data_IF_673997081805
#
_entry.id   IF_673997081805
#
_cell.length_a   1.000
_cell.length_b   1.000
_cell.length_c   1.000
_cell.angle_alpha   90.00
_cell.angle_beta   90.00
_cell.angle_gamma   90.00
#
_symmetry.space_group_name_H-M   'P 1'
#
loop_
_entity.id
_entity.type
_entity.pdbx_description
1 polymer ?
#
# COMPACT_ATOMS: atom_id res chain seq x y z
N UNK A 1 -7.37 11.67 12.66
CA UNK A 1 -5.79 12.25 12.07
C UNK A 1 -4.63 12.62 12.81
N UNK A 2 -4.99 13.93 13.39
CA UNK A 2 -4.06 14.36 14.62
C UNK A 2 -3.94 14.24 15.80
N UNK A 3 -4.99 13.44 16.50
CA UNK A 3 -5.15 12.32 17.42
C UNK A 3 -3.95 11.50 17.56
N UNK A 4 -3.67 10.92 16.50
CA UNK A 4 -2.66 9.58 16.28
C UNK A 4 -1.53 9.99 16.28
N UNK A 5 -1.03 11.20 15.16
CA UNK A 5 0.13 11.75 14.52
C UNK A 5 0.51 12.27 16.65
N UNK A 6 -0.35 12.96 16.90
CA UNK A 6 0.01 13.65 18.36
C UNK A 6 0.23 12.08 19.75
N UNK A 7 -0.13 11.48 19.49
CA UNK A 7 0.10 10.14 20.32
C UNK A 7 1.59 9.70 20.02
N UNK A 8 1.55 9.28 18.57
CA UNK A 8 3.43 8.56 18.29
C UNK A 8 3.96 9.52 18.35
N UNK A 9 3.69 11.04 18.00
CA UNK A 9 4.94 12.14 18.64
C UNK A 9 5.41 11.78 20.09
N UNK A 10 4.35 12.11 20.66
CA UNK A 10 4.81 11.89 22.19
C UNK A 10 5.36 10.42 22.60
N UNK A 11 5.28 9.32 22.19
CA UNK A 11 5.94 8.31 21.99
C UNK A 11 6.95 8.30 21.42
N UNK A 12 7.72 8.94 20.36
CA UNK A 12 9.16 9.31 19.72
C UNK A 12 9.71 9.95 20.27
N UNK A 13 8.94 11.03 20.95
CA UNK A 13 9.88 12.19 21.85
C UNK A 13 9.92 11.45 23.39
N UNK A 14 9.58 10.98 23.71
CA UNK A 14 9.80 9.93 25.15
C UNK A 14 10.90 8.89 24.69
N UNK A 15 10.57 8.26 24.12
CA UNK A 15 11.54 7.42 23.81
C UNK A 15 12.77 7.83 23.13
N UNK A 16 12.80 9.06 21.95
CA UNK A 16 14.24 9.63 22.42
C UNK A 16 14.80 10.27 23.18
N UNK A 17 14.28 10.91 24.07
CA UNK A 17 14.84 11.25 25.63
C UNK A 17 15.21 10.24 26.63
N UNK A 18 14.69 8.97 26.53
CA UNK A 18 15.17 8.36 26.57
C UNK A 18 16.66 7.07 26.86
N UNK A 19 16.72 6.91 25.31
CA UNK A 19 17.69 6.97 24.26
C UNK A 19 19.01 7.74 24.78
N UNK A 20 18.80 9.12 24.67
CA UNK A 20 20.07 9.78 24.74
C UNK A 20 20.37 10.42 25.95
N UNK A 21 19.30 10.27 27.19
CA UNK A 21 19.36 10.73 28.39
C UNK A 21 20.03 8.99 29.41
N UNK A 22 18.86 8.14 29.13
CA UNK A 22 19.32 6.77 29.81
C UNK A 22 19.43 7.11 31.27
N UNK A 23 20.03 6.63 32.34
CA UNK A 23 20.23 6.43 33.87
C UNK A 23 19.90 8.13 33.63
N UNK A 24 20.26 9.60 33.61
CA UNK A 24 19.75 10.83 33.67
C UNK A 24 18.45 11.07 33.28
N UNK A 25 18.13 10.33 32.90
CA UNK A 25 16.37 11.45 32.24
C UNK A 25 15.53 11.50 33.49
N UNK A 26 15.32 10.97 34.58
CA UNK A 26 14.99 11.69 35.64
C UNK A 26 15.84 12.99 36.34
N UNK A 27 17.07 13.10 36.51
CA UNK A 27 17.42 13.63 37.26
C UNK A 27 17.92 15.00 36.09
N UNK A 28 17.91 15.00 34.64
CA UNK A 28 17.72 16.30 34.03
C UNK A 28 16.82 17.40 33.56
N UNK A 29 17.43 18.05 33.61
CA UNK A 29 16.16 19.71 33.99
C UNK A 29 15.69 19.48 32.77
N UNK A 30 13.97 20.12 32.88
CA UNK A 30 13.16 20.32 31.57
C UNK A 30 14.05 21.25 30.28
N UNK A 31 14.55 21.99 30.52
CA UNK A 31 15.13 22.90 29.26
C UNK A 31 16.60 22.11 28.34
N UNK A 32 17.18 21.16 29.80
CA UNK A 32 17.93 20.51 28.70
C UNK A 32 17.04 19.09 27.82
N UNK A 33 16.12 18.65 28.51
CA UNK A 33 15.31 17.82 27.86
C UNK A 33 14.83 18.53 26.57
N UNK A 34 14.24 19.63 26.57
CA UNK A 34 13.75 20.62 25.24
C UNK A 34 14.71 20.44 24.40
N UNK A 35 16.23 21.02 24.76
CA UNK A 35 17.17 21.01 23.54
C UNK A 35 17.48 19.90 22.77
N UNK A 36 17.52 18.74 23.49
CA UNK A 36 17.92 17.48 22.80
C UNK A 36 16.69 16.93 22.09
N UNK A 37 15.23 17.60 22.44
CA UNK A 37 14.37 17.13 21.59
C UNK A 37 14.27 18.04 20.53
N UNK A 38 14.65 19.91 20.39
CA UNK A 38 14.49 20.53 19.49
C UNK A 38 16.01 19.88 18.23
N UNK A 39 17.07 19.43 19.18
CA UNK A 39 18.26 18.89 18.06
C UNK A 39 17.80 17.52 17.40
N UNK A 40 16.61 16.78 17.93
CA UNK A 40 16.31 15.55 17.56
C UNK A 40 14.94 15.89 16.38
N UNK A 41 14.78 17.15 16.44
CA UNK A 41 13.38 17.37 16.34
C UNK A 41 13.00 16.40 14.74
N UNK A 42 13.82 16.77 13.79
CA UNK A 42 13.46 16.61 12.22
C UNK A 42 13.86 14.89 12.01
N UNK A 43 14.18 14.17 13.00
CA UNK A 43 14.83 12.99 13.51
C UNK A 43 13.24 12.01 14.19
N UNK A 44 12.60 12.94 14.85
CA UNK A 44 11.30 12.55 15.80
C UNK A 44 10.32 12.93 14.25
N UNK A 45 10.60 13.92 13.84
CA UNK A 45 9.14 14.08 12.70
C UNK A 45 9.24 12.65 11.17
N UNK A 46 10.61 13.01 10.71
CA UNK A 46 10.75 11.28 10.20
C UNK A 46 10.43 9.86 10.35
N UNK A 47 10.83 9.74 11.65
CA UNK A 47 10.48 8.42 12.67
C UNK A 47 8.79 8.63 13.03
N UNK A 48 7.91 9.90 13.13
CA UNK A 48 6.38 9.65 13.39
C UNK A 48 6.02 10.06 11.93
N UNK A 49 6.35 9.83 10.51
CA UNK A 49 6.05 9.98 9.56
C UNK A 49 5.94 9.04 8.48
N UNK A 50 7.20 8.10 9.39
CA UNK A 50 7.40 6.54 8.92
C UNK A 50 6.36 5.35 9.63
N UNK A 51 6.09 5.98 10.83
CA UNK A 51 5.25 5.30 11.79
C UNK A 51 4.16 5.09 11.21
N UNK A 52 3.54 6.60 10.82
CA UNK A 52 2.30 6.90 10.05
C UNK A 52 1.91 6.11 8.86
N UNK A 53 3.16 6.10 7.48
CA UNK A 53 2.74 5.92 6.50
C UNK A 53 2.32 4.46 6.63
N UNK A 54 3.78 3.47 7.68
CA UNK A 54 3.73 2.12 7.60
C UNK A 54 2.11 1.58 8.13
N UNK A 55 1.66 2.42 8.97
CA UNK A 55 0.69 2.27 9.52
C UNK A 55 -0.19 1.97 8.71
N UNK A 56 -0.41 3.44 7.75
CA UNK A 56 -1.42 3.42 6.80
C UNK A 56 -1.58 2.57 5.57
N UNK A 57 -0.03 2.19 5.08
CA UNK A 57 0.41 1.05 4.47
C UNK A 57 -0.80 -0.32 4.34
N UNK A 58 -0.51 -0.83 5.76
CA UNK A 58 -0.47 -2.00 6.28
C UNK A 58 -2.50 -1.75 6.39
N UNK A 59 -3.10 -0.58 7.10
CA UNK A 59 -4.49 -0.62 6.92
C UNK A 59 -5.26 -0.60 5.19
N UNK A 60 -4.26 0.04 4.46
CA UNK A 60 -4.45 0.32 3.13
C UNK A 60 -4.48 -1.15 2.10
N UNK A 61 -3.66 -1.35 2.47
CA UNK A 61 -2.82 -2.88 2.04
C UNK A 61 -4.13 -4.04 2.44
N UNK A 62 -4.56 -4.03 3.77
CA UNK A 62 -5.12 -5.20 3.86
C UNK A 62 -7.16 -4.81 4.21
N UNK A 63 -7.44 -3.43 2.91
CA UNK A 63 -8.46 -2.77 2.56
C UNK A 63 -9.32 -3.82 1.67
N UNK A 64 -10.58 -4.34 1.97
CA UNK A 64 -10.90 -5.28 0.72
C UNK A 64 -11.30 -5.04 -0.12
N UNK A 65 -11.10 -3.52 -0.90
CA UNK A 65 -10.63 -3.33 -2.29
C UNK A 65 -9.67 -3.75 -3.09
N UNK A 66 -8.32 -3.39 -2.28
CA UNK A 66 -7.63 -3.79 -2.63
C UNK A 66 -7.34 -5.57 -2.96
N UNK A 67 -7.58 -6.51 -2.22
CA UNK A 67 -8.28 -7.77 -1.96
C UNK A 67 -8.76 -8.17 -2.97
N UNK A 68 -10.15 -7.32 -3.62
CA UNK A 68 -10.88 -7.52 -4.67
C UNK A 68 -10.70 -7.18 -5.99
N UNK A 69 -9.66 -5.92 -5.74
CA UNK A 69 -8.62 -5.72 -6.83
C UNK A 69 -8.10 -7.41 -7.59
N UNK A 70 -6.88 -7.39 -6.89
CA UNK A 70 -6.23 -8.49 -7.15
C UNK A 70 -7.02 -9.60 -7.44
N UNK A 71 -7.55 -9.89 -6.79
CA UNK A 71 -8.42 -11.46 -7.25
C UNK A 71 -9.08 -11.06 -8.31
N UNK A 72 -9.65 -10.22 -8.66
CA UNK A 72 -10.35 -9.53 -10.40
C UNK A 72 -8.95 -9.78 -11.53
N UNK A 73 -7.89 -9.02 -10.89
CA UNK A 73 -6.43 -9.21 -12.06
C UNK A 73 -6.01 -10.58 -12.28
N UNK A 74 -6.11 -11.25 -11.22
CA UNK A 74 -5.62 -12.88 -11.53
C UNK A 74 -6.66 -13.99 -12.17
N UNK A 75 -8.36 -13.62 -11.73
CA UNK A 75 -8.99 -13.69 -12.89
C UNK A 75 -9.14 -13.39 -14.39
N UNK A 76 -9.02 -12.12 -14.58
CA UNK A 76 -8.57 -11.99 -15.84
C UNK A 76 -7.40 -12.42 -16.80
N UNK A 77 -6.48 -12.00 -16.05
CA UNK A 77 -5.27 -12.96 -16.45
C UNK A 77 -5.68 -14.28 -16.63
N UNK A 78 -6.07 -14.94 -15.86
CA UNK A 78 -6.23 -16.35 -16.23
C UNK A 78 -7.38 -16.50 -17.87
N UNK A 79 -8.08 -15.65 -17.59
CA UNK A 79 -9.43 -15.86 -18.68
C UNK A 79 -8.62 -14.81 -20.07
N UNK A 80 -7.68 -14.64 -19.96
CA UNK A 80 -6.60 -13.60 -21.26
C UNK A 80 -6.06 -14.86 -21.76
N UNK A 81 -5.03 -15.57 -20.86
CA UNK A 81 -4.27 -16.73 -21.43
C UNK A 81 -5.10 -17.62 -21.98
N UNK A 82 -6.37 -18.15 -21.46
CA UNK A 82 -7.19 -19.42 -21.93
C UNK A 82 -7.51 -18.43 -23.04
N UNK A 83 -8.17 -17.41 -23.46
CA UNK A 83 -8.81 -16.71 -25.01
C UNK A 83 -7.72 -16.38 -25.91
N UNK A 84 -6.57 -16.00 -25.27
CA UNK A 84 -5.47 -15.86 -26.37
C UNK A 84 -4.97 -17.38 -27.41
N UNK A 85 -4.92 -18.62 -25.97
CA UNK A 85 -4.73 -19.64 -26.68
C UNK A 85 -5.93 -20.28 -27.52
N UNK A 86 -7.31 -20.43 -26.93
CA UNK A 86 -8.05 -20.54 -27.51
C UNK A 86 -8.22 -19.99 -29.03
N UNK A 87 -8.25 -18.66 -29.26
CA UNK A 87 -7.75 -17.48 -30.55
C UNK A 87 -6.48 -18.25 -31.70
N UNK A 88 -5.38 -18.40 -30.84
CA UNK A 88 -4.40 -19.14 -31.69
C UNK A 88 -4.93 -21.02 -32.33
N UNK A 89 -5.44 -22.25 -31.62
CA UNK A 89 -6.21 -22.67 -31.69
C UNK A 89 -7.19 -22.75 -32.96
N UNK A 90 -8.50 -21.46 -33.23
CA UNK A 90 -9.16 -21.09 -33.65
C UNK A 90 -8.73 -20.64 -35.06
N UNK A 91 -7.61 -19.83 -34.87
CA UNK A 91 -6.93 -19.13 -36.40
C UNK A 91 -6.49 -20.87 -37.38
N UNK A 92 -5.86 -22.10 -36.52
CA UNK A 92 -5.36 -23.19 -37.03
C UNK A 92 -6.61 -23.73 -37.75
N UNK A 93 -7.54 -23.60 -36.96
CA UNK A 93 -8.61 -24.30 -37.68
C UNK A 93 -9.57 -23.72 -38.58
N UNK A 94 -9.11 -22.01 -38.92
CA UNK A 94 -9.98 -21.35 -39.82
C UNK A 94 -11.20 -21.25 -39.61
N UNK A 95 -11.69 -21.07 -38.61
CA UNK A 95 -13.10 -21.40 -37.98
C UNK A 95 -13.31 -19.38 -37.73
N UNK A 96 -13.80 -19.14 -38.63
CA UNK A 96 -13.96 -17.59 -37.95
C UNK A 96 -14.99 -17.03 -37.01
N UNK A 97 -15.71 -18.05 -37.12
CA UNK A 97 -16.88 -17.80 -35.80
C UNK A 97 -16.20 -17.71 -34.77
N UNK A 98 -15.16 -18.91 -34.06
CA UNK A 98 -14.45 -19.50 -33.07
C UNK A 98 -13.84 -17.79 -32.93
N UNK A 99 -12.61 -17.64 -33.94
CA UNK A 99 -12.22 -16.43 -33.86
C UNK A 99 -12.99 -15.01 -33.20
N UNK A 100 -13.93 -15.04 -33.73
CA UNK A 100 -15.00 -14.00 -32.99
C UNK A 100 -15.13 -14.15 -31.86
N UNK A 101 -15.63 -15.18 -31.71
CA UNK A 101 -16.26 -15.58 -30.22
C UNK A 101 -15.18 -15.24 -28.95
N UNK A 102 -13.95 -15.80 -29.23
CA UNK A 102 -12.50 -15.36 -28.19
C UNK A 102 -11.87 -13.67 -28.49
N UNK A 103 -11.95 -13.00 -29.70
CA UNK A 103 -12.04 -12.09 -29.96
C UNK A 103 -13.10 -10.68 -29.10
N UNK A 104 -14.17 -10.84 -29.08
CA UNK A 104 -15.30 -10.23 -28.77
C UNK A 104 -14.85 -10.51 -26.53
N UNK A 105 -14.21 -12.05 -26.44
CA UNK A 105 -13.92 -12.22 -24.83
C UNK A 105 -13.05 -11.47 -24.62
N UNK A 106 -11.94 -11.62 -25.37
CA UNK A 106 -10.71 -11.04 -24.70
C UNK A 106 -10.95 -9.33 -24.87
N UNK A 107 -11.49 -8.36 -25.73
CA UNK A 107 -12.20 -6.99 -25.74
C UNK A 107 -13.12 -6.82 -24.64
N UNK A 108 -14.14 -7.85 -23.79
CA UNK A 108 -14.50 -7.51 -22.64
C UNK A 108 -13.85 -7.49 -21.60
N UNK A 109 -13.04 -8.49 -21.41
CA UNK A 109 -12.27 -8.22 -20.06
C UNK A 109 -11.08 -7.53 -20.31
N UNK A 110 -10.62 -6.89 -21.34
CA UNK A 110 -9.93 -6.09 -21.19
C UNK A 110 -10.40 -4.45 -20.91
N UNK A 111 -11.69 -4.08 -21.80
CA UNK A 111 -12.35 -3.09 -21.26
C UNK A 111 -13.78 -3.30 -19.81
N UNK A 112 -13.65 -4.50 -19.64
CA UNK A 112 -13.98 -4.07 -18.02
C UNK A 112 -13.55 -3.43 -16.88
N UNK A 113 -12.27 -3.05 -16.83
CA UNK A 113 -11.51 -1.77 -16.03
C UNK A 113 -11.65 -0.68 -16.08
N UNK A 114 -11.78 -0.35 -17.39
CA UNK A 114 -12.24 1.08 -17.90
C UNK A 114 -14.12 1.39 -17.70
N UNK A 115 -14.78 0.51 -16.93
CA UNK A 115 -16.08 0.72 -16.56
C UNK A 115 -16.44 0.68 -15.78
N UNK A 116 -15.48 0.41 -14.53
CA UNK A 116 -15.59 -0.09 -13.07
C UNK A 116 -14.91 1.05 -12.45
N UNK A 117 -14.31 1.75 -12.90
CA UNK A 117 -13.44 3.30 -12.74
C UNK A 117 -14.22 4.52 -13.19
#
# INVERSE_FOLDING_TARGET
>A
MNNLRAIVQRHVEEETLRQYLDVNYSTTPAEEKLRILDFAREMIESKVQQILDVFLTEVTQNSPERKKAKKLHIFTAILTIIASTGLAHAVNLENLGYITVCALVLLAVQLYPFFKD
#
